data_IF_915229972022
#
_entry.id   IF_915229972022
#
_cell.length_a   1.000
_cell.length_b   1.000
_cell.length_c   1.000
_cell.angle_alpha   90.00
_cell.angle_beta   90.00
_cell.angle_gamma   90.00
#
_symmetry.space_group_name_H-M   'P 1'
#
loop_
_entity.id
_entity.type
_entity.pdbx_description
1 polymer ?
#
# COMPACT_ATOMS: atom_id res chain seq x y z
N UNK A 1 -48.07 -5.87 -5.37
CA UNK A 1 -47.27 -6.70 -6.28
C UNK A 1 -45.90 -5.58 -6.09
N UNK A 2 -45.89 -4.27 -6.45
CA UNK A 2 -44.47 -3.41 -6.92
C UNK A 2 -43.91 -3.51 -5.61
N UNK A 3 -44.27 -3.03 -4.57
CA UNK A 3 -43.42 -3.16 -2.93
C UNK A 3 -43.08 -4.50 -2.75
N UNK A 4 -43.39 -5.02 -3.18
CA UNK A 4 -42.90 -6.66 -2.84
C UNK A 4 -41.44 -6.18 -3.74
N UNK A 5 -41.78 -6.45 -4.72
CA UNK A 5 -40.37 -6.49 -6.22
C UNK A 5 -39.28 -5.69 -5.36
N UNK A 6 -39.90 -4.32 -5.29
CA UNK A 6 -39.01 -3.46 -4.63
C UNK A 6 -38.29 -3.69 -3.70
N UNK A 7 -38.69 -4.77 -2.88
CA UNK A 7 -38.33 -4.98 -1.22
C UNK A 7 -37.10 -6.11 -1.69
N UNK A 8 -37.69 -7.32 -2.49
CA UNK A 8 -36.77 -8.29 -2.79
C UNK A 8 -35.55 -7.63 -3.50
N UNK A 9 -35.54 -6.63 -4.57
CA UNK A 9 -34.71 -5.85 -4.97
C UNK A 9 -33.61 -5.67 -4.16
N UNK A 10 -34.09 -4.96 -3.17
CA UNK A 10 -33.48 -4.16 -1.88
C UNK A 10 -32.49 -4.78 -1.27
N UNK A 11 -32.96 -6.13 -1.11
CA UNK A 11 -32.71 -7.10 -0.17
C UNK A 11 -31.45 -7.76 -1.32
N UNK A 12 -31.61 -8.00 -2.40
CA UNK A 12 -30.66 -8.41 -3.31
C UNK A 12 -29.48 -8.14 -3.36
N UNK A 13 -29.93 -6.55 -3.36
CA UNK A 13 -28.75 -6.01 -3.79
C UNK A 13 -28.08 -5.50 -2.50
N UNK A 14 -28.07 -5.16 -1.23
CA UNK A 14 -27.69 -5.92 -0.11
C UNK A 14 -26.96 -6.94 0.36
N UNK A 15 -27.89 -7.67 -0.28
CA UNK A 15 -26.57 -9.03 -0.02
C UNK A 15 -25.47 -9.41 -1.35
N UNK A 16 -25.69 -8.96 -2.47
CA UNK A 16 -24.63 -8.60 -3.14
C UNK A 16 -23.93 -7.65 -3.03
N UNK A 17 -23.61 -6.76 -2.01
CA UNK A 17 -22.84 -5.45 -1.82
C UNK A 17 -22.10 -6.30 -0.75
N UNK A 18 -23.21 -7.44 -0.15
CA UNK A 18 -22.60 -7.59 1.36
C UNK A 18 -21.22 -8.68 1.07
N UNK A 19 -21.55 -9.74 0.13
CA UNK A 19 -20.61 -10.48 -0.34
C UNK A 19 -19.68 -10.06 -0.99
N UNK A 20 -19.86 -8.97 -1.65
CA UNK A 20 -18.84 -7.68 -2.49
C UNK A 20 -17.58 -7.02 -1.50
N UNK A 21 -18.16 -6.76 -0.21
CA UNK A 21 -17.10 -6.35 1.25
C UNK A 21 -16.51 -7.72 1.58
N UNK A 22 -17.06 -8.83 1.77
CA UNK A 22 -16.20 -9.77 2.44
C UNK A 22 -15.38 -10.52 1.51
N UNK A 23 -15.92 -10.56 0.31
CA UNK A 23 -15.01 -10.95 -1.05
C UNK A 23 -13.43 -9.88 -1.23
N UNK A 24 -14.12 -8.52 -1.39
CA UNK A 24 -12.56 -7.63 -1.57
C UNK A 24 -11.99 -7.49 -0.16
N UNK A 25 -12.27 -7.72 1.08
CA UNK A 25 -11.53 -7.55 2.41
C UNK A 25 -11.08 -9.13 2.09
N UNK A 26 -11.45 -10.34 1.80
CA UNK A 26 -10.80 -11.52 2.45
C UNK A 26 -9.39 -11.51 0.88
N UNK A 27 -9.52 -10.36 -0.08
CA UNK A 27 -8.44 -9.99 -1.14
C UNK A 27 -7.26 -9.30 -0.63
N UNK A 28 -7.94 -8.41 -0.42
CA UNK A 28 -6.89 -7.78 0.81
C UNK A 28 -6.01 -8.18 1.97
N UNK A 29 -6.54 -9.52 2.17
CA UNK A 29 -5.65 -9.67 3.59
C UNK A 29 -4.93 -11.18 2.94
N UNK A 30 -5.75 -11.36 2.50
CA UNK A 30 -4.77 -12.43 2.22
C UNK A 30 -4.46 -13.57 0.72
N UNK A 31 -4.40 -12.63 -0.30
CA UNK A 31 -4.00 -12.61 -1.96
C UNK A 31 -3.33 -11.84 -1.85
N UNK A 32 -3.74 -10.08 -1.11
CA UNK A 32 -2.87 -8.90 -1.97
C UNK A 32 -2.64 -8.66 -0.25
N UNK A 33 -1.29 -9.30 0.17
CA UNK A 33 -1.27 -8.60 2.05
C UNK A 33 -0.86 -7.47 1.62
N UNK A 34 -0.31 -6.64 3.01
CA UNK A 34 -0.08 -4.93 2.86
C UNK A 34 1.65 -5.10 2.26
N UNK A 35 1.56 -4.33 1.58
CA UNK A 35 3.38 -4.17 0.77
C UNK A 35 3.15 -4.87 -0.64
N UNK A 36 2.15 -5.43 -0.99
CA UNK A 36 1.88 -6.18 -1.94
C UNK A 36 1.61 -5.51 -2.92
N UNK A 37 1.31 -4.44 -3.81
CA UNK A 37 1.21 -3.38 -4.53
C UNK A 37 1.91 -2.96 -5.55
N UNK A 38 3.17 -3.44 -5.43
CA UNK A 38 4.17 -3.00 -6.75
C UNK A 38 4.64 -4.56 -6.98
N UNK A 39 4.39 -5.51 -6.48
CA UNK A 39 4.82 -7.47 -7.22
C UNK A 39 3.57 -8.14 -7.40
N UNK A 40 2.81 -7.74 -6.42
CA UNK A 40 1.78 -8.90 -6.65
C UNK A 40 0.24 -7.98 -7.53
N UNK A 41 -0.52 -8.42 -8.35
CA UNK A 41 -1.62 -7.64 -9.48
C UNK A 41 -2.31 -9.19 -8.81
N UNK A 42 -3.81 -8.54 -8.79
CA UNK A 42 -4.64 -9.71 -9.28
C UNK A 42 -6.07 -9.13 -9.75
N UNK A 43 -5.89 -10.11 -11.21
CA UNK A 43 -7.05 -9.66 -12.22
C UNK A 43 -6.73 -8.18 -12.97
N UNK A 44 -5.14 -7.77 -12.73
CA UNK A 44 -5.18 -6.75 -13.16
C UNK A 44 -5.40 -5.36 -12.50
N UNK A 45 -5.87 -5.42 -11.10
CA UNK A 45 -5.77 -4.66 -9.96
C UNK A 45 -4.52 -4.53 -9.08
N UNK A 46 -4.04 -3.84 -8.72
CA UNK A 46 -3.36 -3.75 -7.43
C UNK A 46 -3.48 -3.89 -6.32
N UNK A 47 -2.81 -4.26 -5.26
CA UNK A 47 -3.60 -3.83 -3.40
C UNK A 47 -4.22 -2.23 -3.51
N UNK A 48 -4.05 -1.32 -3.80
CA UNK A 48 -4.14 -0.12 -3.77
C UNK A 48 -5.64 0.03 -4.75
N UNK A 49 -5.78 -0.25 -5.43
CA UNK A 49 -6.61 -0.31 -6.85
C UNK A 49 -7.84 -1.53 -6.08
N UNK A 50 -7.68 -2.62 -5.41
CA UNK A 50 -8.66 -2.88 -4.89
C UNK A 50 -8.89 -2.48 -3.40
N UNK A 51 -8.27 -1.77 -2.84
CA UNK A 51 -8.44 -0.91 -1.86
C UNK A 51 -9.59 0.18 -2.24
N UNK A 52 -9.70 0.73 -3.52
CA UNK A 52 -10.36 1.78 -4.02
C UNK A 52 -11.62 1.08 -4.27
N UNK A 53 -11.71 0.05 -4.90
CA UNK A 53 -12.83 -1.04 -4.86
C UNK A 53 -13.49 -1.02 -3.48
N UNK A 54 -13.11 -1.74 -2.53
CA UNK A 54 -13.60 -2.00 -1.60
C UNK A 54 -14.50 -1.04 -0.33
N UNK A 55 -13.46 0.29 -0.52
CA UNK A 55 -13.79 1.62 -0.21
C UNK A 55 -15.25 2.03 -0.86
N UNK A 56 -15.09 1.76 -2.47
CA UNK A 56 -16.78 2.02 -3.18
C UNK A 56 -18.39 1.41 -2.30
N UNK A 57 -17.90 -0.07 -2.54
CA UNK A 57 -18.72 -1.20 -2.44
C UNK A 57 -19.42 -0.89 -0.58
N UNK A 58 -18.40 -0.06 0.13
CA UNK A 58 -18.58 -0.02 1.61
C UNK A 58 -19.74 1.16 1.38
N UNK A 59 -19.37 2.10 1.18
CA UNK A 59 -20.48 3.10 1.09
C UNK A 59 -21.73 3.19 0.42
N UNK A 60 -21.12 2.36 -0.63
CA UNK A 60 -22.62 1.81 -1.51
C UNK A 60 -23.21 0.68 -0.37
N UNK A 61 -22.75 -0.05 0.21
CA UNK A 61 -23.34 -0.98 1.00
C UNK A 61 -23.94 -0.11 2.37
N UNK A 62 -23.17 1.04 2.78
CA UNK A 62 -24.17 1.97 3.79
C UNK A 62 -25.25 2.48 3.24
N UNK A 63 -25.24 3.09 2.01
CA UNK A 63 -26.30 3.69 1.88
C UNK A 63 -27.48 2.42 1.44
N UNK A 64 -27.48 1.61 1.27
CA UNK A 64 -28.34 0.11 0.71
C UNK A 64 -29.02 0.09 1.81
N UNK A 65 -27.80 -0.05 3.54
CA UNK A 65 -28.32 -0.80 4.29
C UNK A 65 -29.49 0.39 4.79
N UNK A 66 -29.13 1.54 4.95
CA UNK A 66 -29.94 2.92 5.52
C UNK A 66 -30.90 2.88 4.99
N UNK A 67 -30.97 2.76 3.75
CA UNK A 67 -32.28 2.98 3.11
C UNK A 67 -33.35 1.95 3.16
N UNK A 68 -32.85 0.73 3.23
CA UNK A 68 -33.22 -0.81 3.73
C UNK A 68 -33.87 -0.17 4.91
N UNK A 69 -33.07 -0.14 6.02
CA UNK A 69 -33.60 0.41 7.36
C UNK A 69 -35.03 1.10 7.34
N UNK A 70 -34.57 2.54 6.78
CA UNK A 70 -35.81 3.68 6.53
C UNK A 70 -37.09 2.81 5.87
N UNK A 71 -37.43 2.02 5.19
CA UNK A 71 -37.97 1.46 3.95
C UNK A 71 -38.78 0.41 5.15
N UNK A 72 -38.14 -0.14 6.31
CA UNK A 72 -38.79 -1.32 6.98
C UNK A 72 -38.61 -0.65 8.05
N UNK A 73 -38.72 0.39 8.49
CA UNK A 73 -38.64 0.85 10.24
C UNK A 73 -39.78 0.69 11.05
N UNK A 74 -40.85 0.49 10.34
CA UNK A 74 -42.36 0.58 10.93
C UNK A 74 -42.26 -1.23 11.01
N UNK A 75 -41.94 -2.07 10.12
CA UNK A 75 -41.52 -3.85 10.38
C UNK A 75 -40.84 -3.82 11.38
N UNK A 76 -39.58 -3.15 11.94
CA UNK A 76 -38.40 -2.94 12.65
C UNK A 76 -39.15 -2.89 14.25
N UNK A 77 -39.74 -1.51 14.51
CA UNK A 77 -40.73 -1.14 15.59
C UNK A 77 -41.86 -2.47 15.89
N UNK A 78 -42.19 -2.98 15.02
CA UNK A 78 -43.02 -4.11 15.16
C UNK A 78 -42.73 -5.48 15.64
N UNK A 79 -41.32 -5.96 15.13
CA UNK A 79 -40.77 -7.19 15.43
C UNK A 79 -40.08 -6.68 16.87
N UNK A 80 -39.07 -5.75 16.97
CA UNK A 80 -38.97 -5.49 18.41
C UNK A 80 -39.38 -5.05 19.40
N UNK A 81 -40.87 -4.90 19.59
CA UNK A 81 -42.17 -5.18 19.98
C UNK A 81 -42.55 -6.43 20.38
N UNK A 82 -42.85 -7.54 19.37
CA UNK A 82 -43.36 -8.66 19.29
C UNK A 82 -42.12 -9.63 19.82
N UNK A 83 -41.07 -9.28 19.85
CA UNK A 83 -39.99 -10.02 20.98
C UNK A 83 -39.66 -10.25 21.82
N UNK A 84 -40.21 -9.22 22.35
CA UNK A 84 -40.31 -9.18 24.08
C UNK A 84 -41.98 -9.73 24.21
N UNK A 85 -42.30 -10.51 23.39
CA UNK A 85 -43.34 -11.27 23.80
C UNK A 85 -42.92 -13.42 23.80
N UNK A 86 -43.93 -13.68 24.50
CA UNK A 86 -42.76 -15.51 24.97
C UNK A 86 -42.85 -16.19 23.06
N UNK A 87 -42.17 -16.60 23.08
CA UNK A 87 -41.60 -17.55 21.73
C UNK A 87 -42.23 -18.55 21.47
N UNK A 88 -42.78 -18.43 20.31
CA UNK A 88 -43.00 -19.80 20.07
C UNK A 88 -42.25 -20.31 19.07
N UNK A 89 -42.73 -22.16 19.12
CA UNK A 89 -41.25 -23.10 18.03
C UNK A 89 -41.42 -22.88 16.63
N UNK A 90 -40.21 -22.81 15.80
CA UNK A 90 -39.95 -22.76 14.77
C UNK A 90 -40.36 -24.57 14.01
N UNK A 91 -41.25 -24.59 12.77
CA UNK A 91 -41.22 -26.00 12.50
C UNK A 91 -39.90 -26.54 11.89
N UNK A 92 -39.49 -27.62 11.96
CA UNK A 92 -38.17 -28.32 11.54
C UNK A 92 -38.01 -28.23 9.91
N UNK A 93 -38.49 -27.81 9.33
CA UNK A 93 -38.61 -27.49 7.65
C UNK A 93 -37.61 -26.00 7.74
N UNK A 94 -37.73 -25.20 8.16
CA UNK A 94 -36.73 -23.90 8.35
C UNK A 94 -34.83 -24.46 8.30
N UNK A 95 -34.68 -25.44 9.11
CA UNK A 95 -33.78 -25.91 9.42
C UNK A 95 -32.60 -26.14 8.46
N UNK A 96 -33.64 -27.25 7.45
CA UNK A 96 -32.74 -27.86 6.43
C UNK A 96 -32.73 -26.62 4.99
N UNK A 97 -33.48 -25.75 4.67
CA UNK A 97 -33.14 -24.44 3.76
C UNK A 97 -32.14 -23.39 4.39
N UNK A 98 -31.93 -23.39 5.70
CA UNK A 98 -31.24 -22.92 6.28
C UNK A 98 -29.69 -23.39 6.31
N UNK A 99 -29.90 -24.91 6.69
CA UNK A 99 -28.09 -25.75 5.76
C UNK A 99 -27.71 -25.52 4.67
N UNK A 100 -28.86 -26.12 3.65
CA UNK A 100 -28.47 -25.93 2.28
C UNK A 100 -28.15 -24.19 1.84
N UNK A 101 -28.91 -23.26 2.45
CA UNK A 101 -28.10 -21.75 1.99
C UNK A 101 -26.92 -21.59 2.70
N UNK A 102 -26.22 -21.87 3.56
CA UNK A 102 -25.09 -22.09 3.91
C UNK A 102 -24.28 -23.02 3.22
N UNK A 103 -24.36 -24.14 2.49
CA UNK A 103 -23.87 -24.75 2.45
C UNK A 103 -23.20 -24.01 0.85
N UNK A 104 -24.06 -23.70 0.25
CA UNK A 104 -23.86 -22.61 -1.22
C UNK A 104 -23.35 -21.82 -0.59
N UNK A 105 -23.33 -21.04 0.10
CA UNK A 105 -22.80 -19.53 0.44
C UNK A 105 -21.10 -20.59 0.87
N UNK A 106 -21.05 -21.08 0.95
CA UNK A 106 -20.08 -22.08 1.79
C UNK A 106 -19.03 -21.96 0.30
N UNK A 107 -19.45 -22.66 -0.23
CA UNK A 107 -19.01 -23.47 -1.70
C UNK A 107 -18.51 -22.31 -2.51
N UNK A 108 -19.53 -21.14 -2.97
CA UNK A 108 -19.18 -20.12 -3.51
C UNK A 108 -17.96 -19.40 -2.63
N UNK A 109 -17.86 -19.45 -1.72
CA UNK A 109 -17.05 -18.49 -1.16
C UNK A 109 -15.51 -19.42 -1.50
N UNK A 110 -15.47 -20.52 -1.11
CA UNK A 110 -14.18 -21.76 -1.32
C UNK A 110 -14.11 -21.50 -2.78
N UNK A 111 -14.91 -21.92 -3.74
CA UNK A 111 -14.78 -21.12 -5.02
C UNK A 111 -13.92 -19.69 -5.52
N UNK A 112 -14.85 -18.66 -4.87
CA UNK A 112 -13.71 -17.39 -5.22
C UNK A 112 -12.45 -17.46 -4.11
N UNK A 113 -12.16 -17.80 -3.38
CA UNK A 113 -10.80 -17.81 -2.90
C UNK A 113 -9.82 -18.68 -3.49
N UNK A 114 -10.47 -19.64 -4.22
CA UNK A 114 -9.58 -20.52 -4.73
C UNK A 114 -8.72 -20.02 -6.35
N UNK A 115 -9.95 -19.40 -6.72
CA UNK A 115 -9.95 -18.47 -7.93
C UNK A 115 -8.79 -17.32 -7.54
N UNK A 116 -9.11 -16.29 -6.54
CA UNK A 116 -8.29 -15.73 -5.77
C UNK A 116 -7.31 -15.87 -6.06
N UNK A 117 -6.68 -16.87 -5.37
CA UNK A 117 -5.36 -17.31 -4.73
C UNK A 117 -4.44 -17.58 -6.77
N UNK A 118 -5.71 -18.14 -7.24
CA UNK A 118 -4.84 -18.69 -8.64
C UNK A 118 -4.41 -17.07 -9.37
N UNK A 119 -5.60 -16.28 -9.41
CA UNK A 119 -5.61 -15.27 -10.08
C UNK A 119 -4.08 -14.31 -10.00
N UNK A 120 -3.35 -14.10 -8.69
CA UNK A 120 -2.66 -13.64 -8.21
C UNK A 120 -1.47 -14.16 -9.13
N UNK A 121 -1.09 -12.89 -10.27
CA UNK A 121 0.01 -12.78 -10.35
C UNK A 121 1.24 -12.10 -10.21
N UNK A 122 2.76 -12.92 -10.29
CA UNK A 122 3.73 -11.52 -9.88
C UNK A 122 4.07 -11.34 -11.35
N UNK A 123 4.19 -9.31 -10.96
CA UNK A 123 4.55 -8.50 -11.63
C UNK A 123 6.30 -9.41 -11.95
N UNK A 124 6.41 -9.99 -13.18
CA UNK A 124 7.59 -10.41 -13.61
C UNK A 124 7.66 -10.17 -14.74
N UNK A 125 8.61 -8.79 -15.04
CA UNK A 125 9.52 -8.56 -15.43
C UNK A 125 9.10 -6.76 -15.61
N UNK A 126 9.62 -5.89 -15.43
CA UNK A 126 9.66 -4.75 -15.17
C UNK A 126 9.05 -4.11 -16.42
N UNK A 127 7.71 -2.97 -16.08
CA UNK A 127 7.37 -2.24 -17.29
C UNK A 127 8.21 -1.10 -17.26
N UNK A 128 9.06 -1.08 -18.85
CA UNK A 128 9.82 -0.04 -19.16
C UNK A 128 11.23 0.80 -17.84
N UNK A 129 11.14 0.02 -17.44
CA UNK A 129 12.04 0.17 -15.77
C UNK A 129 13.84 -0.40 -16.06
N UNK A 130 14.21 -0.88 -17.53
CA UNK A 130 15.22 -0.51 -18.37
C UNK A 130 15.13 1.56 -18.08
N UNK A 131 16.09 2.04 -16.86
CA UNK A 131 16.71 3.03 -16.98
C UNK A 131 17.01 2.78 -18.71
N UNK A 132 17.13 3.69 -19.36
CA UNK A 132 18.19 3.75 -20.95
C UNK A 132 19.05 3.95 -20.29
N UNK A 133 20.49 2.68 -20.44
CA UNK A 133 21.99 3.43 -19.77
C UNK A 133 22.12 4.70 -19.26
N UNK A 134 22.39 5.34 -18.41
CA UNK A 134 22.71 6.82 -18.48
C UNK A 134 23.91 6.99 -19.67
N UNK A 135 23.40 7.93 -20.44
CA UNK A 135 23.76 8.40 -21.57
C UNK A 135 25.34 8.42 -21.20
N UNK A 136 26.45 7.35 -21.38
CA UNK A 136 27.50 7.41 -21.29
C UNK A 136 28.61 8.77 -21.82
N UNK A 137 28.00 9.93 -21.33
CA UNK A 137 28.56 11.18 -21.63
C UNK A 137 27.76 12.51 -21.06
N UNK A 138 27.44 12.34 -19.85
CA UNK A 138 27.45 13.51 -18.59
C UNK A 138 28.43 13.14 -18.29
N UNK A 139 29.95 14.34 -18.14
CA UNK A 139 30.55 14.50 -17.65
C UNK A 139 30.20 14.53 -16.05
N UNK A 140 31.50 13.75 -15.10
CA UNK A 140 31.02 13.63 -13.81
C UNK A 140 31.36 15.31 -13.42
N UNK A 141 30.92 15.32 -12.80
CA UNK A 141 31.14 16.82 -11.79
C UNK A 141 32.59 16.76 -11.35
N UNK A 142 33.30 17.63 -11.56
CA UNK A 142 34.67 17.80 -11.62
C UNK A 142 35.09 18.29 -9.96
N UNK A 143 35.27 17.15 -9.07
CA UNK A 143 35.44 17.56 -7.65
C UNK A 143 36.54 18.74 -7.32
N UNK A 144 35.99 20.17 -7.79
CA UNK A 144 36.61 21.19 -7.69
C UNK A 144 35.54 22.40 -7.11
N UNK A 145 35.03 22.70 -5.46
CA UNK A 145 35.24 23.66 -5.25
C UNK A 145 35.34 23.76 -3.78
N UNK A 146 36.62 24.84 -3.27
CA UNK A 146 37.25 25.20 -2.23
C UNK A 146 36.11 25.75 -0.96
N UNK A 147 34.60 25.43 -1.05
CA UNK A 147 34.33 26.43 -0.05
C UNK A 147 33.53 24.94 0.52
N UNK A 148 32.32 25.50 1.11
CA UNK A 148 31.58 24.73 1.81
C UNK A 148 30.33 24.17 1.22
N UNK A 149 30.23 22.69 1.57
CA UNK A 149 29.47 22.20 1.13
C UNK A 149 28.15 22.30 0.92
N UNK A 150 26.93 22.50 0.01
CA UNK A 150 26.24 23.13 -0.09
C UNK A 150 25.05 22.13 -0.24
N UNK A 151 24.60 21.80 0.20
CA UNK A 151 23.28 20.74 -0.09
C UNK A 151 22.36 21.02 -1.33
N UNK A 152 22.06 22.00 -1.57
CA UNK A 152 21.25 21.90 -3.25
C UNK A 152 22.18 21.92 -4.53
N UNK A 153 23.53 22.23 -3.86
CA UNK A 153 24.44 22.26 -5.01
C UNK A 153 25.24 21.06 -5.35
N UNK A 154 25.42 20.46 -4.03
CA UNK A 154 26.63 19.96 -3.95
C UNK A 154 26.11 18.39 -3.42
N UNK A 155 25.03 18.50 -2.74
CA UNK A 155 24.62 16.79 -2.42
C UNK A 155 23.18 16.48 -2.77
N UNK A 156 22.48 17.39 -2.84
CA UNK A 156 21.02 16.92 -3.72
C UNK A 156 20.77 16.07 -5.14
N UNK A 157 21.55 17.10 -5.94
CA UNK A 157 22.14 16.55 -7.38
C UNK A 157 22.66 14.78 -7.37
N UNK A 158 22.97 14.47 -6.61
CA UNK A 158 23.98 12.94 -5.65
C UNK A 158 22.98 12.17 -5.76
N UNK A 159 21.69 12.54 -4.77
CA UNK A 159 20.34 11.86 -4.08
C UNK A 159 19.74 11.77 -5.54
N UNK A 160 19.01 12.78 -6.22
CA UNK A 160 18.37 12.97 -6.88
C UNK A 160 18.68 11.78 -7.45
N UNK A 161 19.90 11.75 -8.70
CA UNK A 161 20.17 10.81 -10.05
C UNK A 161 20.34 9.37 -8.81
N UNK A 162 20.51 8.97 -7.89
CA UNK A 162 21.12 8.01 -7.08
C UNK A 162 20.48 7.53 -6.37
N UNK A 163 19.48 8.15 -6.17
CA UNK A 163 18.37 7.59 -4.51
C UNK A 163 16.89 7.82 -5.21
N UNK A 164 16.43 8.93 -5.82
CA UNK A 164 15.25 9.55 -5.38
C UNK A 164 14.52 8.48 -6.57
N UNK A 165 14.72 8.19 -7.72
CA UNK A 165 14.37 7.05 -8.64
C UNK A 165 13.86 5.67 -8.16
N UNK A 166 14.17 5.34 -7.06
CA UNK A 166 14.16 4.11 -6.27
C UNK A 166 13.27 4.37 -4.59
N UNK A 167 13.42 5.84 -4.16
CA UNK A 167 13.34 5.97 -2.94
C UNK A 167 12.52 7.38 -2.99
N UNK A 168 11.74 7.80 -3.51
CA UNK A 168 11.37 8.75 -4.07
C UNK A 168 10.02 8.69 -3.90
N UNK A 169 8.77 10.23 -4.61
CA UNK A 169 7.47 9.56 -3.90
C UNK A 169 6.70 8.80 -5.20
N UNK A 170 7.45 8.85 -6.32
CA UNK A 170 6.71 7.58 -7.10
C UNK A 170 7.03 5.90 -6.61
N UNK A 171 8.41 6.30 -6.13
CA UNK A 171 8.99 4.75 -5.54
C UNK A 171 9.29 4.59 -4.00
N UNK A 172 9.18 3.92 -3.51
CA UNK A 172 9.27 3.96 -1.85
C UNK A 172 10.23 2.43 -1.96
N UNK A 173 11.08 2.03 -2.09
CA UNK A 173 11.70 1.05 -1.71
C UNK A 173 12.13 0.94 -0.49
N UNK A 174 12.17 0.14 0.36
CA UNK A 174 12.35 0.08 1.89
C UNK A 174 11.33 0.69 2.48
N UNK A 175 10.39 1.29 2.71
CA UNK A 175 9.72 2.21 3.23
C UNK A 175 10.91 3.60 3.09
N UNK A 176 11.36 3.87 2.49
CA UNK A 176 12.00 5.29 2.75
C UNK A 176 11.98 6.03 1.55
N UNK A 177 12.04 7.43 1.76
CA UNK A 177 11.90 8.74 0.88
C UNK A 177 13.52 9.43 1.24
N UNK A 178 14.34 9.41 0.03
CA UNK A 178 15.75 10.35 -0.13
C UNK A 178 15.14 11.58 -0.30
N UNK A 179 13.87 11.96 -0.65
CA UNK A 179 13.72 13.47 -0.67
C UNK A 179 13.25 14.19 0.45
N UNK A 180 13.27 13.52 1.17
CA UNK A 180 12.98 13.98 2.90
C UNK A 180 13.77 14.05 3.64
N UNK A 181 14.13 15.05 4.51
CA UNK A 181 15.37 15.68 5.36
C UNK A 181 14.90 14.55 6.61
N UNK A 182 13.67 14.13 7.26
CA UNK A 182 12.91 13.48 8.42
C UNK A 182 13.04 11.82 8.41
N UNK A 183 13.51 11.16 7.13
CA UNK A 183 13.33 9.52 6.75
C UNK A 183 15.03 9.59 6.87
N UNK A 184 15.56 10.34 6.76
CA UNK A 184 17.24 10.22 6.89
C UNK A 184 17.54 9.99 8.30
N UNK A 185 16.86 11.25 9.64
CA UNK A 185 17.04 11.22 10.51
C UNK A 185 16.00 10.82 11.59
N UNK A 186 15.15 10.06 11.14
CA UNK A 186 14.24 9.05 11.87
C UNK A 186 14.80 7.71 11.98
N UNK A 187 14.72 7.43 13.22
CA UNK A 187 15.79 6.15 13.66
C UNK A 187 14.88 5.06 12.96
N UNK A 188 15.12 3.66 12.29
CA UNK A 188 14.24 2.63 11.92
C UNK A 188 15.05 1.69 12.44
N UNK A 189 14.44 0.45 12.89
CA UNK A 189 15.32 -0.51 13.43
C UNK A 189 16.30 0.01 14.68
N UNK A 190 15.95 0.35 15.29
CA UNK A 190 17.07 1.09 16.47
C UNK A 190 17.99 2.60 16.30
N UNK A 191 18.21 2.71 15.02
CA UNK A 191 19.66 3.65 14.61
C UNK A 191 18.90 4.80 13.79
N UNK A 192 19.09 5.79 13.29
CA UNK A 192 19.04 6.78 12.14
C UNK A 192 19.96 6.09 11.04
N UNK A 193 19.31 6.66 9.56
CA UNK A 193 20.25 6.47 8.01
C UNK A 193 21.25 7.27 8.62
N UNK A 194 21.12 8.40 9.16
CA UNK A 194 22.41 9.43 9.24
C UNK A 194 22.20 9.76 10.59
N UNK A 195 23.75 9.80 11.51
CA UNK A 195 23.90 10.43 12.68
C UNK A 195 24.79 11.70 11.94
N UNK A 196 23.88 12.78 12.18
CA UNK A 196 24.90 14.55 12.01
C UNK A 196 25.90 14.46 13.03
N UNK A 197 27.14 15.00 12.28
CA UNK A 197 28.58 14.98 13.13
C UNK A 197 29.05 13.79 13.06
N UNK A 198 28.50 12.93 12.39
CA UNK A 198 29.27 11.40 12.51
C UNK A 198 29.17 10.52 11.14
N UNK A 199 29.69 10.78 9.66
CA UNK A 199 29.76 10.06 8.88
C UNK A 199 30.01 8.52 8.68
N UNK A 200 31.37 8.43 10.20
CA UNK A 200 32.34 7.03 10.23
C UNK A 200 30.77 6.29 10.76
N UNK A 201 30.10 6.68 11.61
CA UNK A 201 28.67 5.92 12.29
C UNK A 201 27.79 5.77 11.58
N UNK A 202 27.26 6.59 10.37
CA UNK A 202 26.14 6.49 9.72
C UNK A 202 25.89 5.48 8.63
N UNK A 203 24.89 4.51 9.20
CA UNK A 203 24.46 3.35 7.95
C UNK A 203 24.66 3.81 6.84
N UNK A 204 24.27 4.99 6.20
CA UNK A 204 24.08 5.40 5.06
C UNK A 204 25.02 5.42 3.84
N UNK A 205 26.17 5.64 5.14
CA UNK A 205 27.87 5.83 4.40
C UNK A 205 28.21 4.05 4.43
N UNK A 206 28.01 3.29 5.52
CA UNK A 206 28.59 1.97 5.62
C UNK A 206 27.77 1.25 3.96
N UNK A 207 26.23 1.84 4.12
CA UNK A 207 25.49 1.00 2.62
C UNK A 207 26.26 1.69 1.04
N UNK A 208 26.52 2.65 1.32
CA UNK A 208 27.69 3.10 0.19
C UNK A 208 28.45 2.63 -0.20
N UNK A 209 29.67 2.28 1.17
CA UNK A 209 30.65 1.90 0.94
C UNK A 209 31.08 0.40 0.65
N UNK A 210 29.76 -0.10 0.69
CA UNK A 210 30.10 -1.53 0.42
C UNK A 210 30.26 -2.40 1.43
N UNK A 211 30.12 -1.79 2.67
CA UNK A 211 30.22 -2.33 4.23
C UNK A 211 28.92 -3.49 4.29
N UNK A 212 27.84 -3.21 4.10
CA UNK A 212 26.96 -3.99 4.00
C UNK A 212 26.02 -4.03 3.25
N UNK A 213 25.66 -5.39 3.13
CA UNK A 213 25.44 -6.63 2.28
C UNK A 213 23.51 -6.15 2.12
N UNK A 214 23.04 -4.64 2.36
CA UNK A 214 21.83 -4.96 2.23
C UNK A 214 21.05 -4.01 1.10
N UNK A 215 22.10 -3.49 0.04
CA UNK A 215 21.86 -3.00 -1.72
C UNK A 215 22.27 -3.95 -2.43
N UNK A 216 22.08 -4.42 -3.02
CA UNK A 216 22.61 -5.29 -4.15
C UNK A 216 23.28 -3.83 -5.03
N UNK A 217 24.51 -4.07 -5.58
CA UNK A 217 25.33 -2.74 -5.92
C UNK A 217 25.80 -3.15 -7.45
N UNK A 218 24.46 -3.58 -7.80
CA UNK A 218 23.97 -3.61 -9.32
C UNK A 218 24.08 -2.79 -10.72
N UNK A 219 23.38 -1.73 -10.18
CA UNK A 219 22.46 -0.12 -10.97
C UNK A 219 23.41 0.86 -10.44
N UNK A 220 24.22 1.27 -9.32
CA UNK A 220 24.63 2.56 -9.00
C UNK A 220 25.64 2.90 -8.24
N UNK A 221 26.41 2.37 -8.68
CA UNK A 221 27.70 2.78 -7.80
C UNK A 221 28.28 4.60 -7.47
N UNK A 222 28.14 4.79 -6.44
CA UNK A 222 28.56 6.24 -6.17
C UNK A 222 29.95 6.28 -6.83
N UNK A 223 30.37 7.64 -7.14
CA UNK A 223 32.45 7.22 -7.04
C UNK A 223 32.95 7.90 -5.78
N UNK A 224 33.60 7.52 -5.23
CA UNK A 224 34.47 7.71 -4.26
C UNK A 224 35.02 9.16 -3.50
N UNK A 225 34.42 10.50 -4.93
CA UNK A 225 34.60 11.60 -4.73
C UNK A 225 32.83 11.90 -4.80
N UNK A 226 31.56 11.17 -4.83
CA UNK A 226 30.55 11.70 -4.50
C UNK A 226 30.35 11.28 -2.85
N UNK A 227 30.69 9.73 -2.54
CA UNK A 227 30.65 9.49 -1.29
C UNK A 227 31.08 10.47 -0.16
N UNK A 228 32.46 10.94 -0.74
CA UNK A 228 33.47 12.13 -0.16
C UNK A 228 31.92 13.24 0.17
N UNK A 229 31.67 13.65 -0.95
CA UNK A 229 31.01 14.83 -1.00
C UNK A 229 29.66 14.48 0.54
N UNK A 230 29.21 13.13 0.21
CA UNK A 230 28.20 12.51 1.29
C UNK A 230 28.58 12.99 2.76
N UNK A 231 29.63 12.59 2.77
CA UNK A 231 30.49 12.19 4.43
C UNK A 231 30.74 13.63 4.54
N UNK A 232 31.28 14.32 4.38
CA UNK A 232 31.17 15.95 4.25
C UNK A 232 30.18 16.85 5.19
N UNK A 233 29.42 16.74 3.94
CA UNK A 233 27.79 16.55 3.91
C UNK A 233 27.39 16.56 5.99
N UNK A 234 27.38 15.11 5.95
CA UNK A 234 26.95 14.66 7.23
C UNK A 234 27.86 15.30 8.03
N UNK A 235 29.01 15.22 8.20
CA UNK A 235 30.09 15.51 9.31
C UNK A 235 29.66 16.95 9.39
N UNK A 236 29.36 17.96 8.53
CA UNK A 236 28.55 19.44 9.04
C UNK A 236 27.42 19.34 10.00
N UNK A 237 27.04 18.01 10.16
CA UNK A 237 25.59 18.24 10.75
C UNK A 237 24.40 17.81 9.92
N UNK A 238 24.42 17.29 8.80
CA UNK A 238 23.92 16.94 7.41
C UNK A 238 22.43 18.15 7.29
N UNK A 239 23.25 19.42 7.39
CA UNK A 239 22.05 20.97 6.96
C UNK A 239 20.78 20.41 6.00
N UNK A 240 19.94 20.70 5.93
CA UNK A 240 18.98 20.45 4.74
C UNK A 240 18.21 22.30 4.73
N UNK A 241 18.62 23.01 4.09
CA UNK A 241 18.31 24.57 4.22
C UNK A 241 17.01 24.43 3.45
N UNK A 242 16.25 25.37 3.51
CA UNK A 242 15.03 25.73 2.31
C UNK A 242 15.40 25.61 0.84
N UNK A 243 14.83 25.02 0.21
CA UNK A 243 15.01 25.42 -1.07
C UNK A 243 15.28 26.70 -1.70
N UNK A 244 16.23 27.50 -1.74
CA UNK A 244 15.97 28.78 -2.57
C UNK A 244 15.19 28.38 -3.66
N UNK A 245 14.57 29.77 -3.71
CA UNK A 245 13.43 30.08 -4.66
C UNK A 245 14.18 30.24 -6.19
#
# INVERSE_FOLDING_TARGET
>A
MKRLFDNLLLDLLAAALMLGIAGTGYILRFPLPPGSNKYLILWGLTRHQWGTVHFWISLALLAVVLLHLALHWQWVVLTVRRKLAPARTAPLSAWFTGLLTLLIVGSLFTLFALAAHRGVEKITEPREDTCPPPAATSPAPTPASKGPIAFWRDVYPILDRACVSCHGPRRQRGDFRADRPGDYLTPRQGKPLVIPGNSAASPLIAILSGKQNIARPDVHRLSAAEVEILRAWIDAGAPWPERPE
#
